data_IF_187822761622
#
_entry.id   IF_187822761622
#
_cell.length_a   1.000
_cell.length_b   1.000
_cell.length_c   1.000
_cell.angle_alpha   90.00
_cell.angle_beta   90.00
_cell.angle_gamma   90.00
#
_symmetry.space_group_name_H-M   'P 1'
#
loop_
_entity.id
_entity.type
_entity.pdbx_description
1 polymer ?
#
# COMPACT_ATOMS: atom_id res chain seq x y z
N UNK A 1 -32.13 -5.97 -1.83
CA UNK A 1 -31.20 -5.98 -2.74
C UNK A 1 -29.69 -5.34 -2.08
N UNK A 2 -29.27 -6.56 -1.19
CA UNK A 2 -28.00 -6.65 -0.31
C UNK A 2 -27.05 -6.88 -1.16
N UNK A 3 -25.95 -5.85 -1.53
CA UNK A 3 -24.45 -5.70 -1.44
C UNK A 3 -24.08 -7.22 -2.10
N UNK A 4 -23.16 -7.09 -3.35
CA UNK A 4 -22.13 -8.02 -3.48
C UNK A 4 -20.96 -7.71 -2.84
N UNK A 5 -20.88 -7.25 -1.80
CA UNK A 5 -19.64 -7.39 -0.69
C UNK A 5 -18.90 -8.33 -1.22
N UNK A 6 -17.68 -8.16 -1.81
CA UNK A 6 -16.25 -8.43 -2.09
C UNK A 6 -16.23 -9.74 -1.48
N UNK A 7 -16.56 -11.41 -0.99
CA UNK A 7 -16.74 -12.08 -0.29
C UNK A 7 -15.30 -13.05 -1.57
N UNK A 8 -13.89 -12.99 -1.27
CA UNK A 8 -13.45 -13.43 -2.20
C UNK A 8 -12.11 -14.18 -0.51
N UNK A 9 -11.23 -14.87 -1.08
CA UNK A 9 -10.53 -15.13 -0.24
C UNK A 9 -9.14 -13.98 0.00
N UNK A 10 -8.92 -13.34 -0.98
CA UNK A 10 -8.23 -12.12 -0.64
C UNK A 10 -8.98 -10.78 0.22
N UNK A 11 -10.13 -10.88 -0.11
CA UNK A 11 -10.68 -9.96 1.30
C UNK A 11 -10.76 -10.25 2.52
N UNK A 12 -10.82 -11.78 2.62
CA UNK A 12 -10.57 -12.07 4.02
C UNK A 12 -9.05 -12.11 4.59
N UNK A 13 -7.92 -12.48 3.59
CA UNK A 13 -6.79 -12.03 4.05
C UNK A 13 -6.67 -10.57 4.42
N UNK A 14 -6.86 -9.60 3.35
CA UNK A 14 -6.82 -8.40 4.25
C UNK A 14 -8.07 -7.75 5.32
N UNK A 15 -8.70 -8.61 5.70
CA UNK A 15 -9.69 -8.45 6.82
C UNK A 15 -8.93 -8.77 8.25
N UNK A 16 -8.18 -9.96 7.78
CA UNK A 16 -8.05 -10.96 9.15
C UNK A 16 -6.11 -10.64 9.42
N UNK A 17 -5.58 -10.52 8.58
CA UNK A 17 -4.03 -10.48 8.47
C UNK A 17 -3.39 -8.80 8.35
N UNK A 18 -2.27 -8.80 9.25
CA UNK A 18 -1.43 -7.91 9.93
C UNK A 18 -0.61 -7.19 9.04
N UNK A 19 0.04 -8.52 8.25
CA UNK A 19 1.36 -8.35 7.07
C UNK A 19 0.84 -9.27 6.37
N UNK A 20 1.27 -8.42 4.59
CA UNK A 20 0.95 -8.90 3.26
C UNK A 20 2.23 -9.14 2.67
N UNK A 21 2.74 -10.15 2.66
CA UNK A 21 3.74 -9.82 1.44
C UNK A 21 3.80 -10.10 0.17
N UNK A 22 4.18 -9.31 -0.85
CA UNK A 22 4.24 -10.00 -1.96
C UNK A 22 4.91 -10.28 -2.64
N UNK A 23 5.22 -11.81 -2.96
CA UNK A 23 6.72 -12.09 -3.36
C UNK A 23 6.26 -12.72 -5.12
N UNK A 24 7.64 -12.90 -6.02
CA UNK A 24 7.29 -13.37 -6.70
C UNK A 24 8.41 -13.19 -7.66
N UNK A 25 8.92 -13.62 -9.05
CA UNK A 25 10.00 -12.90 -9.76
C UNK A 25 9.99 -11.54 -10.21
N UNK A 26 10.98 -11.49 -11.17
CA UNK A 26 11.29 -9.77 -11.57
C UNK A 26 10.32 -9.25 -11.92
N UNK A 27 9.41 -8.43 -12.44
CA UNK A 27 8.81 -7.64 -13.45
C UNK A 27 7.22 -8.54 -13.32
N UNK A 28 7.08 -8.92 -12.63
CA UNK A 28 5.45 -10.04 -12.15
C UNK A 28 4.40 -9.02 -11.82
N UNK A 29 4.71 -7.69 -11.26
CA UNK A 29 3.64 -6.80 -10.80
C UNK A 29 3.73 -6.59 -9.33
N UNK A 30 4.58 -7.15 -8.42
CA UNK A 30 4.50 -6.85 -7.11
C UNK A 30 4.11 -6.13 -6.00
N UNK A 31 4.76 -4.78 -6.85
CA UNK A 31 4.77 -3.46 -6.52
C UNK A 31 3.62 -2.60 -6.68
N UNK A 32 2.83 -3.02 -7.93
CA UNK A 32 1.27 -3.10 -8.41
C UNK A 32 0.22 -3.41 -7.52
N UNK A 33 0.30 -4.85 -7.38
CA UNK A 33 -0.42 -5.97 -6.74
C UNK A 33 -0.73 -5.49 -4.65
N UNK A 34 0.78 -5.05 -4.18
CA UNK A 34 0.74 -4.45 -3.20
C UNK A 34 -0.01 -3.00 -2.67
N UNK A 35 0.15 -2.09 -4.43
CA UNK A 35 -0.34 -1.03 -3.97
C UNK A 35 -2.24 -1.04 -4.17
N UNK A 36 -2.42 -1.99 -4.75
CA UNK A 36 -3.86 -2.25 -5.23
C UNK A 36 -4.65 -3.15 -4.25
N UNK A 37 -3.76 -3.93 -3.15
CA UNK A 37 -4.13 -4.71 -2.32
C UNK A 37 -4.43 -3.75 -0.73
N UNK A 38 -3.64 -2.73 -0.80
CA UNK A 38 -3.32 -1.63 0.02
C UNK A 38 -4.72 -0.75 -0.10
N UNK A 39 -4.65 -0.29 -1.20
CA UNK A 39 -6.11 0.42 -1.69
C UNK A 39 -7.33 0.04 -1.15
N UNK A 40 -7.60 -1.61 -1.66
CA UNK A 40 -8.37 -2.80 -1.61
C UNK A 40 -9.00 -2.42 0.72
N UNK A 41 -8.16 -2.62 1.07
CA UNK A 41 -7.87 -2.61 2.51
C UNK A 41 -8.26 -1.35 3.00
N UNK A 42 -8.02 0.05 2.53
CA UNK A 42 -7.95 0.90 2.52
C UNK A 42 -9.22 1.57 3.01
N UNK A 43 -10.05 1.05 0.92
CA UNK A 43 -11.68 1.09 1.13
C UNK A 43 -12.63 0.16 1.95
N UNK A 44 -11.72 -1.08 2.63
CA UNK A 44 -12.96 -1.79 3.80
C UNK A 44 -12.22 -1.17 4.95
N UNK A 45 -12.27 0.28 5.35
CA UNK A 45 -11.64 0.96 6.61
C UNK A 45 -10.63 0.30 7.55
N UNK A 46 -9.69 0.13 6.49
CA UNK A 46 -8.49 -0.75 7.36
C UNK A 46 -7.90 0.49 7.39
N UNK A 47 -7.03 0.60 8.44
CA UNK A 47 -5.68 1.86 8.22
C UNK A 47 -4.04 1.09 7.81
N UNK A 48 -3.58 1.48 6.51
CA UNK A 48 -2.65 0.45 5.81
C UNK A 48 -2.04 1.37 5.46
N UNK A 49 -0.24 0.86 5.99
CA UNK A 49 0.97 1.05 5.08
C UNK A 49 1.45 -0.03 4.07
N UNK A 50 1.73 0.73 2.84
CA UNK A 50 2.19 0.04 1.91
C UNK A 50 3.66 0.16 1.39
N UNK A 51 4.63 -0.64 1.92
CA UNK A 51 5.90 -0.31 1.41
C UNK A 51 6.70 -0.65 0.05
N UNK A 52 7.81 -0.22 -0.28
CA UNK A 52 8.74 -1.05 -0.95
C UNK A 52 10.11 -0.49 -1.62
N UNK A 53 10.74 -1.55 -1.48
CA UNK A 53 12.18 -1.26 -1.38
C UNK A 53 12.81 -1.34 -3.20
N UNK A 54 11.62 -1.22 -4.10
CA UNK A 54 12.37 -1.23 -5.34
C UNK A 54 12.60 -0.08 -5.83
N UNK A 55 13.76 0.77 -6.36
CA UNK A 55 14.86 1.88 -6.75
C UNK A 55 13.55 2.67 -8.06
N UNK A 56 12.49 2.01 -8.44
CA UNK A 56 11.90 2.44 -9.71
C UNK A 56 11.19 3.25 -9.12
N UNK A 57 10.50 3.71 -8.45
CA UNK A 57 9.52 4.38 -7.95
C UNK A 57 8.34 4.25 -8.23
N UNK A 58 7.95 2.93 -8.69
CA UNK A 58 6.70 2.49 -9.05
C UNK A 58 5.43 2.56 -7.89
N UNK A 59 5.75 2.53 -7.24
CA UNK A 59 4.84 2.61 -5.62
C UNK A 59 4.86 4.22 -5.86
N UNK A 60 5.51 5.50 -5.95
CA UNK A 60 5.11 6.53 -5.85
C UNK A 60 4.57 7.13 -6.67
N UNK A 61 4.50 6.41 -8.29
CA UNK A 61 4.00 7.28 -9.11
C UNK A 61 2.96 6.08 -9.16
N UNK A 62 2.16 5.20 -8.74
CA UNK A 62 1.41 4.32 -8.34
C UNK A 62 0.14 5.18 -7.68
N UNK A 63 1.12 5.68 -6.52
CA UNK A 63 -0.21 6.17 -5.72
C UNK A 63 -0.21 7.90 -5.14
N UNK A 64 0.60 8.70 -6.51
CA UNK A 64 0.98 9.96 -6.78
C UNK A 64 1.28 10.49 -5.12
N UNK A 65 2.49 9.79 -5.04
CA UNK A 65 3.28 10.90 -3.85
C UNK A 65 4.36 10.95 -3.94
N UNK A 66 4.70 12.17 -4.00
CA UNK A 66 5.83 12.99 -4.96
C UNK A 66 7.38 12.83 -4.32
N UNK A 67 7.87 12.10 -3.35
CA UNK A 67 9.23 11.58 -2.57
C UNK A 67 9.22 10.40 -2.00
N UNK A 68 10.67 10.06 -1.88
CA UNK A 68 11.17 9.00 -1.93
C UNK A 68 11.64 9.05 -0.17
N UNK A 69 10.51 9.82 0.97
CA UNK A 69 10.67 10.10 2.40
C UNK A 69 11.30 8.95 3.30
N UNK A 70 12.44 9.44 4.34
CA UNK A 70 13.00 8.45 5.51
C UNK A 70 11.60 8.06 5.82
N UNK A 71 9.96 8.80 5.99
CA UNK A 71 9.53 8.01 6.79
C UNK A 71 8.21 7.84 5.85
N UNK A 72 7.14 6.98 6.50
CA UNK A 72 5.75 6.77 5.69
C UNK A 72 5.21 8.37 5.38
N UNK A 73 4.87 8.33 4.76
CA UNK A 73 3.73 9.37 3.69
C UNK A 73 2.45 9.72 3.57
N UNK A 74 1.56 9.69 4.02
CA UNK A 74 0.05 9.67 4.09
C UNK A 74 -0.07 10.31 2.55
N UNK A 75 -1.29 9.29 1.74
CA UNK A 75 -1.76 9.75 0.86
C UNK A 75 -2.85 10.75 0.89
N UNK A 76 -3.08 11.74 0.00
CA UNK A 76 -3.81 13.14 0.42
C UNK A 76 -4.92 12.65 0.80
N UNK A 77 -5.83 13.55 1.45
CA UNK A 77 -7.33 12.86 1.89
C UNK A 77 -8.26 13.42 0.47
N UNK A 78 -7.70 13.99 -0.59
CA UNK A 78 -8.60 13.94 -1.72
C UNK A 78 -8.26 13.33 -2.55
N UNK A 79 -7.25 12.54 -3.13
CA UNK A 79 -6.47 11.15 -3.84
C UNK A 79 -7.51 10.38 -3.29
N UNK A 80 -7.59 10.18 -1.48
CA UNK A 80 -8.18 9.11 -1.35
C UNK A 80 -9.69 8.83 -1.51
N UNK A 81 -10.43 10.44 -1.02
CA UNK A 81 -12.16 10.61 -1.74
C UNK A 81 -11.82 9.95 -3.24
N UNK A 82 -11.26 10.12 -4.54
CA UNK A 82 -11.19 10.47 -5.33
C UNK A 82 -11.02 8.71 -5.76
N UNK A 83 -10.28 7.99 -4.95
CA UNK A 83 -10.28 6.76 -5.00
C UNK A 83 -11.66 5.99 -4.17
N UNK A 84 -12.48 6.72 -3.82
CA UNK A 84 -13.38 6.12 -3.05
C UNK A 84 -13.35 5.23 -1.88
N UNK A 85 -12.25 5.85 -0.69
CA UNK A 85 -11.50 5.43 0.38
C UNK A 85 -12.31 6.83 1.44
N UNK A 86 -12.95 6.67 2.78
CA UNK A 86 -13.73 7.51 3.31
C UNK A 86 -12.92 6.61 4.45
N UNK A 87 -12.60 7.85 5.80
CA UNK A 87 -12.78 7.62 6.92
C UNK A 87 -13.74 6.42 7.67
N UNK A 88 -13.20 5.31 8.52
CA UNK A 88 -11.44 5.24 8.77
C UNK A 88 -10.72 4.62 8.15
N UNK A 89 -10.77 4.39 7.08
CA UNK A 89 -9.81 4.18 5.96
C UNK A 89 -8.45 5.03 5.65
N UNK A 90 -7.94 4.79 5.84
CA UNK A 90 -6.32 5.61 5.30
C UNK A 90 -5.20 4.95 4.59
N UNK A 91 -4.24 5.18 3.85
CA UNK A 91 -3.39 4.69 3.55
C UNK A 91 -2.07 5.62 3.74
N UNK A 92 -0.88 5.43 4.06
CA UNK A 92 0.14 5.60 4.38
C UNK A 92 0.91 4.80 2.91
N UNK A 93 1.77 5.60 2.43
CA UNK A 93 3.37 4.94 1.73
C UNK A 93 4.96 4.98 2.11
N UNK A 94 5.36 4.51 1.83
CA UNK A 94 6.77 3.93 1.72
C UNK A 94 7.74 3.54 1.31
N UNK A 95 8.71 4.49 0.51
CA UNK A 95 10.12 3.54 -0.48
C UNK A 95 10.84 3.50 0.50
N UNK A 96 11.02 2.38 1.32
CA UNK A 96 12.43 2.01 1.57
C UNK A 96 13.36 1.90 0.95
N UNK A 97 14.63 2.95 1.55
CA UNK A 97 15.96 2.72 0.78
C UNK A 97 16.85 1.67 1.27
N UNK A 98 17.06 0.86 0.90
CA UNK A 98 17.81 -0.37 1.30
C UNK A 98 19.22 -0.10 1.47
N UNK A 99 19.70 0.83 0.59
CA UNK A 99 21.13 1.29 1.22
C UNK A 99 21.00 2.19 2.62
N UNK A 100 20.18 2.64 3.33
CA UNK A 100 20.04 3.74 4.77
C UNK A 100 20.50 2.20 5.67
N UNK A 101 19.59 1.24 5.31
CA UNK A 101 19.86 -0.19 6.64
C UNK A 101 21.54 -0.62 6.98
N UNK A 102 22.39 -0.28 6.06
CA UNK A 102 23.69 -0.83 5.84
C UNK A 102 25.08 0.39 6.88
N UNK A 103 24.31 1.58 6.85
CA UNK A 103 25.13 2.51 7.80
C UNK A 103 25.25 3.05 8.88
N UNK A 104 23.48 2.33 9.84
CA UNK A 104 23.55 3.07 11.24
C UNK A 104 22.64 2.04 11.89
N UNK A 105 23.55 0.35 11.76
CA UNK A 105 23.50 -0.33 13.00
C UNK A 105 24.84 -0.23 13.85
N UNK A 106 25.46 0.51 14.91
CA UNK A 106 26.05 0.36 15.65
C UNK A 106 27.50 0.30 15.61
#
# INVERSE_FOLDING_TARGET
MTSNAAHGPIAEILKNQRIVVCCGAGGVGKTTTSAALALAASRAGRRVLVLTIDPSRRLAETLGVSQNPPEPVAVSPERLAAAGIAPPGALDAWLLDAQLGADNAV
#
